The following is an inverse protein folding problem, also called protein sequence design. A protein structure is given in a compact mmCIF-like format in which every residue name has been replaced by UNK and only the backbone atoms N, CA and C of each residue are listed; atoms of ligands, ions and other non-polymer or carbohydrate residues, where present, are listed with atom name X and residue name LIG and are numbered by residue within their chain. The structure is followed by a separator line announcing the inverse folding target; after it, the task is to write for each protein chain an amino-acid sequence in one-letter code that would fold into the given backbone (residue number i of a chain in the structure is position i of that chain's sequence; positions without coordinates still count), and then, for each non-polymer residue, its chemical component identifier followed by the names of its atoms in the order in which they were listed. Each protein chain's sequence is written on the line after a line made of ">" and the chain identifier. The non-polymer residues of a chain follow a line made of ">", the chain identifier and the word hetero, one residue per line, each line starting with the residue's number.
data_IF_598365735889
#
_entry.id   IF_598365735889
#
_cell.length_a   1.000
_cell.length_b   1.000
_cell.length_c   1.000
_cell.angle_alpha   90.00
_cell.angle_beta   90.00
_cell.angle_gamma   90.00
#
_symmetry.space_group_name_H-M   'P 1'
#
loop_
_entity.id
_entity.type
_entity.pdbx_description
1 polymer ?
#
# COMPACT_ATOMS: atom_id res chain seq x y z
N UNK A 1 -38.50 6.80 4.47
CA UNK A 1 -37.64 6.45 2.83
C UNK A 1 -35.79 6.10 3.40
N UNK A 2 -35.33 7.10 3.26
CA UNK A 2 -33.71 6.93 3.36
C UNK A 2 -33.66 5.90 4.25
N UNK A 3 -33.80 6.10 5.73
CA UNK A 3 -33.28 5.38 7.08
C UNK A 3 -33.88 3.27 6.34
N UNK A 4 -35.35 3.54 5.70
CA UNK A 4 -35.46 2.42 5.64
C UNK A 4 -34.49 1.81 4.46
N UNK A 5 -34.55 2.13 2.92
CA UNK A 5 -33.64 2.45 1.78
C UNK A 5 -32.25 1.70 2.61
N UNK A 6 -31.53 2.16 3.48
CA UNK A 6 -30.30 2.03 3.92
C UNK A 6 -30.55 0.86 4.88
N UNK A 7 -31.64 0.08 5.67
CA UNK A 7 -31.57 -0.71 6.13
C UNK A 7 -31.66 -1.98 5.52
N UNK A 8 -32.74 -1.62 4.13
CA UNK A 8 -32.50 -2.87 3.78
C UNK A 8 -31.02 -3.18 2.49
N UNK A 9 -30.15 -2.15 2.44
CA UNK A 9 -28.68 -2.77 2.17
C UNK A 9 -28.24 -3.26 3.21
N UNK A 10 -28.33 -2.62 4.72
CA UNK A 10 -27.46 -3.12 5.58
C UNK A 10 -27.80 -4.63 5.85
N UNK A 11 -28.89 -5.40 5.85
CA UNK A 11 -29.86 -6.76 5.91
C UNK A 11 -29.42 -7.68 4.76
N UNK A 12 -29.09 -7.07 3.42
CA UNK A 12 -28.73 -7.30 2.34
C UNK A 12 -27.18 -8.19 2.75
N UNK A 13 -26.18 -7.03 2.97
CA UNK A 13 -24.47 -6.71 3.45
C UNK A 13 -25.17 -7.97 4.51
N UNK A 14 -25.94 -8.15 5.33
CA UNK A 14 -25.66 -9.63 6.59
C UNK A 14 -26.56 -10.23 6.27
N UNK A 15 -27.27 -10.97 5.32
CA UNK A 15 -27.67 -12.05 4.67
C UNK A 15 -26.20 -12.66 3.54
N UNK A 16 -25.92 -11.91 3.41
CA UNK A 16 -24.47 -12.08 2.59
C UNK A 16 -23.06 -12.62 3.40
N UNK A 17 -23.22 -12.25 4.72
CA UNK A 17 -22.13 -12.29 5.66
C UNK A 17 -21.01 -11.21 5.11
N UNK A 18 -21.37 -10.15 4.48
CA UNK A 18 -20.49 -9.01 4.05
C UNK A 18 -20.32 -7.38 4.90
N UNK A 19 -21.11 -7.95 5.92
CA UNK A 19 -21.38 -6.30 7.18
C UNK A 19 -19.57 -6.71 7.67
N UNK A 20 -19.31 -5.42 8.05
CA UNK A 20 -17.78 -4.65 8.69
C UNK A 20 -18.26 -3.95 9.81
N UNK A 21 -17.27 -4.55 10.69
CA UNK A 21 -16.75 -3.47 11.79
C UNK A 21 -15.96 -3.05 12.14
N UNK A 22 -15.51 -2.07 12.58
CA UNK A 22 -14.86 -1.51 13.54
C UNK A 22 -13.87 -2.29 14.64
N UNK A 23 -13.11 -2.95 15.01
CA UNK A 23 -11.95 -2.89 16.32
C UNK A 23 -11.23 -1.94 17.00
N UNK A 24 -11.11 -1.74 18.14
CA UNK A 24 -10.90 -0.48 18.81
C UNK A 24 -9.25 -1.40 19.32
N UNK A 25 -7.91 -1.26 18.92
CA UNK A 25 -6.83 -1.57 19.60
C UNK A 25 -6.78 -0.78 20.63
N UNK A 26 -6.30 -1.36 21.98
CA UNK A 26 -6.17 -0.79 23.06
C UNK A 26 -4.67 -0.99 23.43
N UNK A 27 -3.54 -0.76 22.71
CA UNK A 27 -2.13 -1.05 22.47
C UNK A 27 -2.28 -0.27 21.16
N UNK A 28 -0.79 -0.01 21.23
CA UNK A 28 0.48 0.62 20.55
C UNK A 28 0.53 -0.53 19.53
N UNK A 29 0.83 0.12 18.28
CA UNK A 29 0.85 -0.94 16.73
C UNK A 29 2.29 -1.89 16.89
N UNK A 30 1.78 -3.33 17.06
CA UNK A 30 2.79 -3.93 17.42
C UNK A 30 2.57 -5.37 16.69
N UNK A 31 3.64 -6.44 16.75
CA UNK A 31 2.88 -8.06 16.65
C UNK A 31 1.85 -8.31 17.56
N UNK A 32 1.78 -7.99 18.80
CA UNK A 32 1.45 -8.25 19.68
C UNK A 32 0.13 -7.41 20.37
N UNK A 33 -1.25 -7.21 19.91
CA UNK A 33 -1.70 -6.01 20.73
C UNK A 33 -3.21 -6.38 21.16
N UNK A 34 -3.75 -5.96 22.12
CA UNK A 34 -5.02 -6.13 22.58
C UNK A 34 -5.76 -5.34 21.70
N UNK A 35 -7.11 -5.96 21.54
CA UNK A 35 -7.76 -5.55 20.58
C UNK A 35 -9.07 -6.12 21.05
N UNK A 36 -10.32 -5.31 21.27
CA UNK A 36 -11.56 -5.14 21.71
C UNK A 36 -12.54 -5.50 20.78
N UNK A 37 -12.91 -6.67 20.25
CA UNK A 37 -13.87 -7.63 19.72
C UNK A 37 -15.58 -6.34 19.24
N UNK A 38 -15.88 -6.95 18.28
CA UNK A 38 -17.72 -6.68 18.29
C UNK A 38 -18.31 -6.98 19.44
N UNK A 39 -18.20 -7.96 19.83
CA UNK A 39 -18.51 -8.67 21.33
C UNK A 39 -18.15 -7.80 22.59
N UNK A 40 -17.61 -6.84 22.49
CA UNK A 40 -17.11 -5.81 23.66
C UNK A 40 -15.74 -6.46 24.67
N UNK A 41 -15.50 -7.46 24.24
CA UNK A 41 -14.23 -8.27 24.79
C UNK A 41 -12.72 -8.14 24.49
N UNK A 42 -11.73 -7.67 25.31
CA UNK A 42 -10.46 -7.05 25.08
C UNK A 42 -9.76 -8.79 25.26
N UNK A 43 -8.96 -8.56 23.87
CA UNK A 43 -7.85 -10.11 23.67
C UNK A 43 -6.51 -9.54 23.28
N UNK A 44 -5.73 -10.20 23.88
CA UNK A 44 -4.37 -10.30 23.18
C UNK A 44 -4.37 -11.12 22.13
N UNK A 45 -3.91 -10.09 20.89
CA UNK A 45 -3.64 -11.07 19.79
C UNK A 45 -2.89 -10.78 19.17
N UNK A 46 -2.15 -12.00 18.33
CA UNK A 46 -0.80 -11.64 17.49
C UNK A 46 -1.16 -11.38 15.90
N UNK A 47 -0.69 -10.33 15.94
CA UNK A 47 -1.32 -9.29 14.35
C UNK A 47 -0.61 -9.82 13.15
N UNK A 48 -1.38 -10.76 12.24
CA UNK A 48 -0.93 -10.94 10.85
C UNK A 48 -1.26 -10.07 9.63
N UNK A 49 -1.59 -8.16 9.94
CA UNK A 49 -2.46 -7.86 9.22
C UNK A 49 -2.25 -6.80 9.09
N UNK A 50 -0.80 -6.39 9.87
CA UNK A 50 -0.39 -4.66 9.80
C UNK A 50 0.40 -4.45 8.30
N UNK A 51 -0.12 -3.41 8.01
CA UNK A 51 1.00 -2.97 6.65
C UNK A 51 2.14 -1.73 7.63
N UNK A 52 2.89 -1.90 8.81
CA UNK A 52 3.73 -1.60 9.21
C UNK A 52 4.64 -2.89 9.14
N UNK A 53 5.14 -2.39 7.86
CA UNK A 53 6.63 -4.00 7.63
C UNK A 53 7.24 -3.72 7.86
N UNK A 54 8.37 -2.64 8.25
CA UNK A 54 9.43 -2.22 9.07
C UNK A 54 9.17 -2.37 10.59
N UNK A 55 7.23 -2.47 11.36
CA UNK A 55 7.03 -2.07 12.73
C UNK A 55 7.88 -0.63 13.26
N UNK A 56 7.86 0.48 12.12
CA UNK A 56 7.97 1.62 12.76
C UNK A 56 7.14 2.49 13.58
N UNK A 57 5.94 2.04 13.52
CA UNK A 57 5.10 2.71 14.16
C UNK A 57 4.81 3.33 15.63
N UNK A 58 5.39 2.13 16.38
CA UNK A 58 5.32 2.37 17.84
C UNK A 58 7.38 2.86 18.25
N UNK A 59 7.91 3.12 17.07
CA UNK A 59 9.31 2.84 16.82
C UNK A 59 9.53 4.20 18.09
N UNK A 60 10.51 3.75 19.08
CA UNK A 60 10.62 5.48 20.25
C UNK A 60 11.20 6.63 19.67
N UNK A 61 12.40 6.57 18.85
CA UNK A 61 12.91 7.52 18.00
C UNK A 61 11.59 8.43 17.40
N UNK A 62 10.50 7.71 16.34
CA UNK A 62 9.39 8.53 15.88
C UNK A 62 8.25 8.90 16.82
N UNK A 63 8.21 8.50 17.93
CA UNK A 63 7.45 8.69 19.29
C UNK A 63 8.63 10.20 19.84
N UNK A 64 9.55 10.21 20.08
CA UNK A 64 10.35 11.17 20.29
C UNK A 64 9.88 12.20 19.27
N UNK A 65 10.54 12.11 18.15
CA UNK A 65 10.59 13.03 17.22
C UNK A 65 9.03 13.97 16.86
N UNK A 66 7.78 13.15 16.80
CA UNK A 66 6.61 13.09 17.20
C UNK A 66 6.26 14.67 18.20
N UNK A 67 6.83 14.23 19.07
CA UNK A 67 6.80 14.58 20.51
C UNK A 67 7.89 16.51 19.96
N UNK A 68 8.78 16.23 19.81
CA UNK A 68 9.61 17.27 19.38
C UNK A 68 9.18 18.41 17.83
N UNK A 69 8.83 17.62 17.26
CA UNK A 69 7.81 18.60 16.08
C UNK A 69 6.35 19.21 16.73
N UNK A 70 5.79 18.54 17.32
CA UNK A 70 4.40 18.78 18.18
C UNK A 70 4.75 20.13 18.82
N UNK A 71 5.82 20.37 19.80
CA UNK A 71 6.41 21.18 20.47
C UNK A 71 6.86 22.88 19.78
N UNK A 72 7.41 22.17 18.60
CA UNK A 72 7.90 23.00 17.81
C UNK A 72 6.66 23.90 16.82
N UNK A 73 5.63 22.97 16.34
CA UNK A 73 4.75 23.68 15.65
C UNK A 73 3.67 23.65 15.93
N UNK A 74 3.34 23.02 16.32
CA UNK A 74 2.12 22.59 17.27
C UNK A 74 0.99 21.40 16.67
N UNK A 75 0.07 20.96 17.12
CA UNK A 75 -0.77 20.08 16.93
C UNK A 75 -1.72 19.98 15.48
N UNK A 76 -1.37 21.24 14.46
CA UNK A 76 -1.86 20.69 13.29
C UNK A 76 -1.43 22.25 12.16
N UNK A 77 -1.64 21.81 10.82
CA UNK A 77 -1.34 22.78 9.91
C UNK A 77 -2.05 24.07 9.82
N UNK A 78 -3.56 24.25 10.65
CA UNK A 78 -4.77 25.27 10.59
C UNK A 78 -5.00 25.43 9.17
N UNK A 79 -4.39 25.38 7.84
CA UNK A 79 -4.80 25.59 6.88
C UNK A 79 -4.28 24.57 5.14
N UNK A 80 -4.92 24.83 4.02
CA UNK A 80 -4.12 24.02 3.24
C UNK A 80 -2.66 24.55 2.82
N UNK A 81 -1.84 23.93 2.25
CA UNK A 81 -0.52 23.91 1.62
C UNK A 81 -0.43 25.45 1.20
N UNK A 82 -1.01 25.94 0.41
CA UNK A 82 -1.18 26.67 -0.60
C UNK A 82 -1.65 28.08 0.22
N UNK A 83 -2.48 28.03 1.18
CA UNK A 83 -2.81 28.84 2.02
C UNK A 83 -1.92 29.86 3.02
N UNK A 84 -1.40 28.69 4.38
CA UNK A 84 -0.80 28.91 4.72
C UNK A 84 -0.20 27.54 5.85
N UNK A 85 -0.33 26.31 5.44
CA UNK A 85 -0.50 25.22 6.15
C UNK A 85 1.18 24.59 5.67
N UNK A 86 1.63 24.79 4.72
CA UNK A 86 2.86 24.63 4.22
C UNK A 86 4.34 25.17 5.20
N UNK A 87 4.33 24.19 6.16
CA UNK A 87 5.37 24.75 6.78
C UNK A 87 7.03 24.15 6.41
N UNK A 88 7.90 24.10 7.08
CA UNK A 88 9.51 23.86 7.15
C UNK A 88 9.65 22.92 7.04
N UNK A 89 9.03 21.49 8.23
CA UNK A 89 8.60 20.24 8.41
C UNK A 89 8.36 19.89 6.94
N UNK A 90 7.21 20.11 5.98
CA UNK A 90 7.03 19.99 4.85
C UNK A 90 7.84 19.79 3.90
N UNK A 91 8.44 21.45 4.01
CA UNK A 91 9.58 22.00 2.79
C UNK A 91 10.57 20.55 2.90
N UNK A 92 11.01 20.41 4.15
CA UNK A 92 12.73 19.06 4.46
C UNK A 92 12.05 17.84 4.35
N UNK A 93 10.83 16.96 4.40
CA UNK A 93 10.45 16.01 3.81
C UNK A 93 9.95 15.93 2.41
N UNK A 94 9.65 16.93 1.88
CA UNK A 94 9.36 17.33 0.47
C UNK A 94 11.23 17.19 -0.21
N UNK A 95 11.70 17.93 -0.18
CA UNK A 95 13.58 17.69 -0.14
C UNK A 95 14.20 16.52 -0.13
N UNK A 96 14.17 15.86 1.10
CA UNK A 96 14.56 14.84 1.73
C UNK A 96 13.98 13.67 0.35
N UNK A 97 12.66 13.88 0.24
CA UNK A 97 12.70 12.84 -1.37
C UNK A 97 12.66 13.00 -2.15
N UNK A 98 12.88 13.68 -2.88
CA UNK A 98 13.48 14.62 -4.29
C UNK A 98 14.84 13.99 -4.48
N UNK A 99 15.97 13.94 -3.08
CA UNK A 99 17.21 13.93 -3.16
C UNK A 99 17.48 12.12 -3.06
N UNK A 100 16.47 11.66 -2.05
CA UNK A 100 16.37 10.07 -2.18
C UNK A 100 16.26 9.85 -3.82
N UNK A 101 15.39 10.03 -4.07
CA UNK A 101 14.48 9.65 -5.59
C UNK A 101 15.36 10.09 -6.85
N UNK A 102 16.39 11.09 -6.73
CA UNK A 102 16.61 11.82 -8.03
C UNK A 102 17.78 10.47 -8.69
N UNK A 103 18.42 9.45 -8.01
CA UNK A 103 19.12 8.29 -9.05
C UNK A 103 18.08 7.84 -10.21
N UNK A 104 17.02 7.71 -10.08
CA UNK A 104 16.14 7.34 -10.43
C UNK A 104 14.93 8.03 -11.72
N UNK A 105 14.77 9.37 -11.22
CA UNK A 105 14.56 10.47 -11.74
C UNK A 105 14.97 11.65 -11.86
N UNK A 106 15.22 11.97 -12.95
CA UNK A 106 16.12 13.00 -13.57
C UNK A 106 15.20 14.23 -12.87
N UNK A 107 15.98 15.35 -12.61
CA UNK A 107 15.22 17.14 -11.68
C UNK A 107 13.97 15.98 -10.84
N UNK A 108 14.09 15.94 -10.30
CA UNK A 108 12.86 14.99 -9.27
C UNK A 108 12.48 16.13 -8.58
N UNK A 109 11.39 16.44 -8.28
CA UNK A 109 10.66 17.15 -7.07
C UNK A 109 9.46 16.15 -6.79
N UNK A 110 9.67 16.14 -5.22
CA UNK A 110 8.13 15.73 -4.60
C UNK A 110 7.31 16.69 -3.92
N UNK A 111 5.80 15.99 -4.05
CA UNK A 111 4.51 17.07 -3.30
C UNK A 111 3.84 16.26 -2.54
N UNK A 112 3.52 16.19 -0.88
CA UNK A 112 3.29 15.57 -0.07
C UNK A 112 1.81 15.68 -0.28
N UNK A 113 0.86 14.25 0.37
CA UNK A 113 -0.24 14.20 0.51
C UNK A 113 -0.89 14.05 1.93
N UNK A 114 -2.24 14.15 2.32
CA UNK A 114 -2.27 13.63 3.59
C UNK A 114 -2.95 12.13 3.74
N UNK A 115 -2.85 11.61 2.65
CA UNK A 115 -3.30 10.19 2.04
C UNK A 115 -2.63 9.24 1.02
N UNK A 116 -1.83 8.20 0.55
CA UNK A 116 -2.18 7.80 -0.48
C UNK A 116 -3.06 7.88 -1.28
N UNK A 117 -4.36 7.42 -1.07
CA UNK A 117 -5.55 7.87 -1.44
C UNK A 117 -5.69 9.22 -2.32
N UNK A 118 -5.28 10.20 -1.46
CA UNK A 118 -5.25 11.44 -2.31
C UNK A 118 -4.33 11.60 -3.02
N UNK A 119 -2.77 10.83 -3.27
CA UNK A 119 -1.74 11.39 -3.88
C UNK A 119 -2.31 10.62 -5.53
N UNK A 120 -3.00 9.72 -5.44
CA UNK A 120 -3.35 8.60 -6.48
C UNK A 120 -4.55 9.54 -7.53
N UNK A 121 -5.41 9.99 -6.74
CA UNK A 121 -6.87 10.59 -6.93
C UNK A 121 -6.11 11.86 -7.30
N UNK A 122 -5.15 12.92 -7.16
CA UNK A 122 -4.51 13.77 -7.55
C UNK A 122 -3.70 13.29 -9.21
N UNK A 123 -2.85 12.50 -9.04
CA UNK A 123 -2.13 12.13 -10.21
C UNK A 123 -2.63 12.18 -10.92
N UNK A 124 -3.23 10.81 -11.21
CA UNK A 124 -4.54 10.31 -12.19
C UNK A 124 -5.68 11.36 -12.83
N UNK A 125 -6.29 12.27 -11.72
CA UNK A 125 -7.11 12.88 -12.48
C UNK A 125 -6.32 14.40 -13.02
N UNK A 126 -5.25 14.96 -12.45
CA UNK A 126 -4.76 16.08 -13.01
C UNK A 126 -3.97 16.09 -14.13
N UNK A 127 -3.62 14.79 -14.50
CA UNK A 127 -2.74 14.63 -15.65
C UNK A 127 -3.70 13.76 -17.10
N UNK A 128 -4.52 12.94 -16.07
CA UNK A 128 -5.76 12.28 -17.27
C UNK A 128 -6.78 13.58 -17.88
N UNK A 129 -6.23 14.60 -18.73
CA UNK A 129 -7.14 15.42 -19.47
C UNK A 129 -7.87 14.54 -20.53
N UNK A 130 -8.73 15.53 -21.21
CA UNK A 130 -9.66 15.14 -22.55
C UNK A 130 -8.55 14.90 -23.65
N UNK A 131 -7.23 14.83 -23.77
CA UNK A 131 -6.41 14.33 -24.63
C UNK A 131 -5.54 13.07 -24.46
N UNK A 132 -5.53 12.81 -22.94
CA UNK A 132 -5.24 11.99 -22.70
C UNK A 132 -5.87 10.44 -22.92
N UNK A 133 -5.02 9.25 -22.68
CA UNK A 133 -5.79 8.07 -22.54
C UNK A 133 -5.19 7.26 -21.58
N UNK A 134 -5.88 6.66 -20.71
CA UNK A 134 -4.99 5.93 -19.56
C UNK A 134 -5.20 4.45 -19.73
N UNK A 135 -3.70 3.99 -20.01
CA UNK A 135 -4.11 2.55 -19.51
C UNK A 135 -3.74 1.88 -17.70
N UNK A 136 -4.87 1.46 -17.46
CA UNK A 136 -5.14 0.85 -16.36
C UNK A 136 -4.83 -0.30 -15.79
N UNK A 137 -4.41 -0.88 -15.16
CA UNK A 137 -4.22 -2.38 -14.61
C UNK A 137 -5.34 -2.95 -14.24
N UNK A 138 -5.92 -3.98 -14.11
CA UNK A 138 -7.03 -4.89 -13.72
C UNK A 138 -7.15 -4.27 -11.97
N UNK A 139 -6.45 -5.02 -11.79
CA UNK A 139 -5.90 -5.41 -10.44
C UNK A 139 -5.50 -4.28 -9.34
N UNK A 140 -5.62 -2.59 -10.04
CA UNK A 140 -5.44 -1.86 -9.52
C UNK A 140 -5.92 -1.52 -7.99
N UNK A 141 -5.37 -0.50 -7.06
CA UNK A 141 -6.04 -0.11 -5.77
C UNK A 141 -6.74 0.92 -6.28
N UNK A 142 -8.23 0.30 -5.24
CA UNK A 142 -8.99 1.42 -5.85
C UNK A 142 -9.06 2.79 -5.81
N UNK A 143 -7.82 3.80 -5.08
CA UNK A 143 -7.47 5.07 -5.60
C UNK A 143 -7.37 5.10 -6.85
N UNK A 144 -6.62 4.72 -7.63
CA UNK A 144 -5.56 4.41 -9.25
C UNK A 144 -7.33 4.22 -9.88
N UNK A 145 -8.17 3.26 -9.64
CA UNK A 145 -9.45 3.14 -10.05
C UNK A 145 -10.56 3.93 -10.32
N UNK A 146 -10.83 5.27 -8.55
CA UNK A 146 -11.43 6.15 -8.70
C UNK A 146 -10.32 7.44 -9.13
N UNK A 147 -9.55 7.44 -9.39
CA UNK A 147 -8.30 8.41 -10.07
C UNK A 147 -9.21 8.40 -11.74
N UNK A 148 -8.83 7.11 -11.99
CA UNK A 148 -8.80 7.06 -13.84
C UNK A 148 -10.79 7.62 -13.88
N UNK A 149 -11.61 7.50 -13.08
CA UNK A 149 -13.07 7.80 -12.92
C UNK A 149 -13.21 9.56 -13.21
N UNK A 150 -12.42 10.20 -12.29
CA UNK A 150 -12.40 11.73 -12.00
C UNK A 150 -11.77 11.87 -13.36
N UNK A 151 -10.91 10.93 -14.18
CA UNK A 151 -10.18 11.68 -14.91
C UNK A 151 -11.25 12.07 -16.33
N UNK A 152 -10.56 13.03 -17.34
CA UNK A 152 -11.59 13.30 -18.40
C UNK A 152 -10.84 12.22 -19.48
N UNK A 153 -10.01 12.14 -19.42
CA UNK A 153 -8.79 11.21 -20.45
C UNK A 153 -10.19 9.58 -20.68
N UNK A 154 -9.66 8.99 -21.59
CA UNK A 154 -10.27 7.63 -22.05
C UNK A 154 -9.88 6.41 -21.29
N UNK A 155 -10.77 5.61 -20.56
CA UNK A 155 -9.94 4.66 -19.79
C UNK A 155 -9.87 3.04 -20.53
N UNK A 156 -8.63 2.80 -20.78
CA UNK A 156 -8.74 1.23 -21.39
C UNK A 156 -8.05 0.09 -20.24
N UNK A 157 -8.53 -0.87 -20.26
CA UNK A 157 -7.90 -1.44 -18.98
C UNK A 157 -7.35 -2.66 -19.59
N UNK A 158 -6.52 -3.48 -19.18
CA UNK A 158 -5.74 -4.20 -19.51
C UNK A 158 -5.46 -5.59 -18.41
N UNK A 159 -5.37 -6.93 -18.98
CA UNK A 159 -5.03 -7.72 -17.81
C UNK A 159 -3.84 -7.80 -17.24
N UNK A 160 -4.23 -8.18 -15.63
CA UNK A 160 -3.03 -8.27 -14.99
C UNK A 160 -2.14 -8.96 -15.24
N UNK A 161 -0.48 -8.08 -15.49
CA UNK A 161 0.60 -8.51 -15.50
C UNK A 161 0.98 -9.00 -17.11
N UNK A 162 -0.45 -8.27 -18.10
CA UNK A 162 0.21 -8.76 -19.76
C UNK A 162 0.29 -7.41 -20.31
N UNK A 163 1.39 -7.82 -19.93
CA UNK A 163 2.33 -6.47 -21.07
C UNK A 163 2.63 -6.91 -23.23
N UNK A 164 1.88 -8.30 -23.15
CA UNK A 164 1.35 -8.03 -24.61
C UNK A 164 0.00 -7.53 -25.03
N UNK A 165 -0.64 -7.54 -23.87
CA UNK A 165 -2.05 -6.86 -24.42
C UNK A 165 -2.11 -5.53 -23.94
N UNK A 166 -0.80 -5.02 -23.30
CA UNK A 166 -1.03 -3.06 -22.86
C UNK A 166 -0.26 -3.01 -23.88
N UNK A 167 1.27 -4.15 -24.57
CA UNK A 167 1.48 -3.12 -26.29
C UNK A 167 0.65 -3.05 -27.08
N UNK A 168 -0.06 -4.08 -26.99
CA UNK A 168 -1.74 -3.63 -28.40
C UNK A 168 -2.00 -2.55 -28.32
N UNK A 169 -2.85 -2.54 -26.96
CA UNK A 169 -3.39 -1.43 -26.95
C UNK A 169 -2.70 -0.16 -26.82
N UNK A 170 -1.71 0.03 -26.73
CA UNK A 170 -0.44 1.01 -26.65
C UNK A 170 -0.74 1.63 -28.08
N UNK A 171 -0.37 0.39 -29.01
CA UNK A 171 0.07 0.88 -30.24
C UNK A 171 -1.43 1.48 -31.45
N UNK A 172 -2.07 0.80 -30.78
CA UNK A 172 -3.51 1.60 -31.41
C UNK A 172 -3.90 2.81 -30.77
N UNK A 173 -3.53 3.41 -30.05
CA UNK A 173 -4.01 4.79 -29.25
C UNK A 173 -3.12 5.48 -30.25
N UNK A 174 -4.51 6.20 -30.61
CA UNK A 174 -4.04 7.70 -30.91
C UNK A 174 -4.52 9.23 -30.29
N UNK A 175 -3.81 8.59 -28.74
CA UNK A 175 -3.80 9.53 -28.04
C UNK A 175 -2.48 10.56 -27.83
N UNK A 176 -2.78 11.26 -27.32
CA UNK A 176 -1.71 12.59 -27.42
C UNK A 176 -0.30 12.41 -26.23
N UNK A 177 -1.57 12.54 -25.23
CA UNK A 177 -0.99 11.87 -23.81
C UNK A 177 -1.40 10.34 -23.36
N UNK A 178 -0.26 9.42 -23.47
CA UNK A 178 -0.55 8.26 -22.62
C UNK A 178 -0.24 8.27 -21.59
N UNK A 179 -1.10 7.39 -20.35
CA UNK A 179 0.08 7.05 -18.72
C UNK A 179 -0.78 5.94 -18.77
N UNK A 180 0.25 5.18 -18.78
CA UNK A 180 0.09 3.83 -17.84
C UNK A 180 0.24 3.46 -16.17
N UNK A 181 -1.10 2.91 -15.93
CA UNK A 181 -1.28 3.35 -14.33
C UNK A 181 -1.36 1.91 -13.69
N UNK A 182 -0.68 1.65 -12.67
CA UNK A 182 -0.05 -0.03 -11.70
C UNK A 182 0.40 0.54 -10.21
N UNK A 183 -0.18 -0.36 -9.68
CA UNK A 183 0.67 -0.38 -8.34
C UNK A 183 1.71 -1.73 -8.73
N UNK A 184 2.82 -1.26 -7.65
CA UNK A 184 4.31 -1.60 -8.20
C UNK A 184 4.13 -3.26 -7.15
N UNK A 185 3.40 -3.09 -6.31
CA UNK A 185 3.17 -4.74 -5.68
C UNK A 185 1.67 -4.50 -4.91
N UNK A 186 0.99 -5.35 -5.63
CA UNK A 186 -0.62 -5.76 -5.60
C UNK A 186 -1.06 -6.06 -4.23
N UNK A 187 -1.88 -5.39 -3.45
CA UNK A 187 -2.02 -5.37 -2.09
C UNK A 187 -2.84 -6.96 -1.31
N UNK A 188 -3.71 -7.69 -2.52
CA UNK A 188 -3.99 -8.54 -1.92
C UNK A 188 -3.69 -9.81 -2.74
N UNK A 189 -2.62 -9.70 -3.65
CA UNK A 189 -1.84 -10.96 -4.27
C UNK A 189 -0.50 -11.16 -3.71
N UNK A 190 0.11 -9.66 -3.34
CA UNK A 190 1.70 -9.91 -3.12
C UNK A 190 2.80 -9.87 -4.19
N UNK A 191 2.43 -9.75 -5.24
CA UNK A 191 2.91 -10.16 -6.58
C UNK A 191 3.67 -8.78 -7.21
N UNK A 192 4.73 -8.54 -8.19
CA UNK A 192 5.44 -7.54 -8.63
C UNK A 192 5.18 -7.35 -9.66
N UNK A 193 4.49 -5.72 -10.33
CA UNK A 193 4.22 -5.56 -11.49
C UNK A 193 5.66 -5.80 -12.28
N UNK A 194 5.58 -6.20 -13.86
CA UNK A 194 6.81 -6.19 -14.27
C UNK A 194 7.27 -4.48 -15.06
N UNK A 195 7.65 -3.70 -13.69
CA UNK A 195 8.14 -2.37 -14.25
C UNK A 195 9.03 -1.83 -15.23
N UNK A 196 10.25 -3.01 -15.49
CA UNK A 196 11.14 -2.88 -16.13
C UNK A 196 10.35 -3.41 -17.92
N UNK A 197 9.00 -4.17 -18.16
CA UNK A 197 9.10 -4.22 -19.13
C UNK A 197 7.89 -3.19 -19.78
N UNK A 198 7.23 -2.67 -18.08
CA UNK A 198 6.18 -1.37 -18.43
C UNK A 198 7.16 0.17 -18.63
N UNK A 199 8.37 0.16 -18.15
CA UNK A 199 8.66 1.35 -18.52
C UNK A 199 9.76 1.65 -19.78
N UNK A 200 9.76 -0.23 -20.68
CA UNK A 200 10.38 -0.08 -22.00
C UNK A 200 8.96 0.38 -22.87
N UNK A 201 8.00 -0.25 -22.57
CA UNK A 201 7.07 0.54 -23.53
C UNK A 201 6.43 1.23 -23.15
N UNK A 202 6.47 2.18 -21.92
CA UNK A 202 6.27 3.87 -21.76
C UNK A 202 7.22 4.27 -22.87
N UNK A 203 8.69 4.19 -22.58
CA UNK A 203 9.60 4.74 -23.72
C UNK A 203 9.66 4.56 -25.09
N UNK A 204 8.63 3.35 -25.76
CA UNK A 204 8.74 2.69 -27.23
C UNK A 204 7.36 3.66 -27.33
N UNK A 205 6.11 3.82 -26.65
CA UNK A 205 5.36 4.44 -27.26
C UNK A 205 4.82 5.76 -26.76
N UNK A 206 6.27 6.63 -26.17
CA UNK A 206 5.89 7.90 -25.88
C UNK A 206 4.37 7.89 -24.70
N UNK A 207 4.96 6.91 -23.49
CA UNK A 207 3.98 7.34 -22.50
C UNK A 207 4.65 7.61 -21.07
N UNK A 208 3.67 7.83 -20.72
CA UNK A 208 4.37 8.01 -19.09
C UNK A 208 3.95 6.63 -18.33
N UNK A 209 4.33 6.67 -17.14
CA UNK A 209 4.02 5.33 -16.29
C UNK A 209 3.96 5.85 -14.70
N UNK A 210 2.99 5.90 -14.44
CA UNK A 210 2.12 6.07 -12.56
C UNK A 210 2.74 4.66 -12.37
N UNK A 211 3.49 5.19 -10.88
CA UNK A 211 3.46 3.57 -10.11
C UNK A 211 2.84 3.94 -9.17
N UNK A 212 2.28 3.27 -8.26
CA UNK A 212 1.92 3.46 -6.71
C UNK A 212 2.93 2.21 -6.05
N UNK A 213 3.58 2.35 -5.23
CA UNK A 213 4.66 1.77 -4.65
C UNK A 213 4.50 1.66 -3.20
N UNK A 214 3.06 2.32 -2.62
CA UNK A 214 2.42 2.22 -1.29
C UNK A 214 2.98 0.73 -0.22
N UNK A 215 3.20 -0.66 -1.15
CA UNK A 215 3.70 -1.49 -0.47
C UNK A 215 5.02 -2.01 -0.75
N UNK A 216 6.10 -1.38 -1.78
CA UNK A 216 7.25 -1.36 -1.78
C UNK A 216 8.44 -0.64 -1.57
N UNK A 217 7.67 0.80 -1.02
CA UNK A 217 8.79 1.89 -0.40
C UNK A 217 8.47 1.16 1.26
N UNK A 218 10.04 1.71 1.32
CA UNK A 218 10.42 1.23 2.95
C UNK A 218 11.06 -0.28 2.96
N UNK A 219 10.40 -1.14 1.88
CA UNK A 219 10.24 -2.57 1.74
C UNK A 219 11.45 -3.44 0.84
N UNK A 220 11.15 -2.60 -0.30
CA UNK A 220 11.89 -3.15 -1.56
C UNK A 220 13.19 -1.97 -1.98
N UNK A 221 14.26 -2.94 -2.25
CA UNK A 221 15.61 -2.04 -2.73
C UNK A 221 16.37 -1.98 -1.50
N UNK A 222 17.30 -2.06 -1.56
CA UNK A 222 19.02 -2.14 -0.84
C UNK A 222 18.81 -0.86 0.70
N UNK A 223 18.60 0.45 -0.28
CA UNK A 223 18.38 1.41 0.75
C UNK A 223 17.09 1.54 1.06
N UNK A 224 15.76 0.76 0.35
CA UNK A 224 14.55 0.94 1.00
C UNK A 224 13.42 1.86 0.15
N UNK A 225 13.88 2.33 -0.59
CA UNK A 225 13.72 3.21 -2.08
C UNK A 225 12.70 2.83 -2.96
N UNK A 226 12.13 1.53 -2.34
CA UNK A 226 11.21 0.90 -3.15
C UNK A 226 11.81 0.55 -4.50
N UNK A 227 10.41 -0.18 -5.68
CA UNK A 227 10.34 -0.77 -6.50
C UNK A 227 11.45 -0.22 -7.60
N UNK A 228 11.52 0.94 -7.51
CA UNK A 228 12.48 1.59 -8.63
C UNK A 228 13.89 1.58 -7.99
N UNK A 229 14.42 1.33 -7.02
CA UNK A 229 15.79 0.78 -6.65
C UNK A 229 16.14 -0.59 -6.54
N UNK A 230 15.05 -1.24 -6.47
CA UNK A 230 14.82 -2.68 -6.55
C UNK A 230 15.04 -3.21 -7.87
N UNK A 231 14.16 -2.33 -9.10
CA UNK A 231 14.45 -3.18 -10.28
C UNK A 231 15.75 -2.12 -11.06
N UNK A 232 16.25 -0.78 -10.45
CA UNK A 232 17.58 0.14 -11.01
C UNK A 232 16.93 0.80 -11.96
N UNK A 233 15.25 1.00 -12.29
CA UNK A 233 15.11 1.64 -13.40
C UNK A 233 15.55 3.40 -13.58
N UNK A 234 15.45 4.20 -14.14
CA UNK A 234 15.41 5.29 -14.27
C UNK A 234 15.21 5.99 -15.55
N UNK A 235 14.26 6.73 -15.45
CA UNK A 235 13.40 7.38 -16.79
C UNK A 235 12.54 8.73 -16.05
N UNK A 236 12.64 9.83 -17.16
CA UNK A 236 11.98 11.39 -16.78
C UNK A 236 10.29 10.75 -16.83
N UNK A 237 10.28 9.63 -17.46
CA UNK A 237 8.50 9.97 -17.52
C UNK A 237 7.69 8.45 -16.30
N UNK A 238 9.02 8.22 -15.10
CA UNK A 238 8.53 7.61 -14.06
C UNK A 238 7.99 8.88 -13.11
N UNK A 239 6.57 8.74 -12.61
CA UNK A 239 5.73 9.39 -11.87
C UNK A 239 5.48 8.50 -10.86
N UNK A 240 5.73 8.34 -9.30
CA UNK A 240 6.40 7.51 -8.39
C UNK A 240 5.20 7.91 -6.76
N UNK A 241 3.82 7.24 -6.92
CA UNK A 241 3.55 7.13 -5.28
C UNK A 241 4.05 6.67 -4.22
N UNK A 242 4.43 6.79 -3.24
CA UNK A 242 4.63 6.18 -2.28
C UNK A 242 3.73 6.75 -1.32
N UNK A 243 3.59 5.97 -0.05
CA UNK A 243 2.57 6.01 1.44
C UNK A 243 3.83 5.85 2.65
N UNK A 244 3.18 6.99 3.09
CA UNK A 244 3.93 7.11 4.61
C UNK A 244 3.07 6.61 5.65
N UNK A 245 1.84 5.44 5.50
CA UNK A 245 1.20 5.34 6.39
C UNK A 245 2.06 3.40 6.63
N UNK A 246 2.34 3.10 5.81
CA UNK A 246 2.74 1.85 6.31
C UNK A 246 4.03 1.76 6.91
N UNK A 247 5.05 0.86 5.39
CA UNK A 247 6.64 0.88 5.90
C UNK A 247 7.21 1.92 7.31
N UNK A 248 6.96 3.55 6.69
CA UNK A 248 7.15 4.53 7.25
C UNK A 248 6.83 4.77 8.73
N UNK A 249 5.92 3.78 9.45
CA UNK A 249 5.28 4.07 10.29
C UNK A 249 4.79 5.12 11.10
N UNK A 250 4.01 6.05 9.84
CA UNK A 250 3.33 7.64 10.74
C UNK A 250 1.93 7.57 9.66
N UNK A 251 1.65 9.00 8.85
CA UNK A 251 1.11 8.93 8.36
C UNK A 251 1.28 9.99 7.13
N UNK A 252 0.76 10.40 5.61
CA UNK A 252 0.76 10.59 4.68
C UNK A 252 1.23 9.55 3.04
N UNK A 253 1.59 10.61 2.25
CA UNK A 253 1.93 10.06 1.11
C UNK A 253 2.83 11.25 0.17
N UNK A 254 3.27 10.74 -0.32
CA UNK A 254 4.34 11.51 -1.67
C UNK A 254 4.02 11.48 -2.87
N UNK A 255 4.44 12.36 -3.64
CA UNK A 255 4.16 11.55 -5.16
C UNK A 255 5.77 12.24 -5.65
N UNK A 256 6.41 11.23 -6.22
CA UNK A 256 7.86 12.45 -6.96
C UNK A 256 8.10 12.05 -7.93
N UNK A 257 7.97 12.98 -9.02
CA UNK A 257 8.30 13.02 -10.56
C UNK A 257 9.14 14.15 -10.85
N UNK A 258 9.61 14.57 -12.59
CA UNK A 258 10.30 15.05 -12.75
C UNK A 258 9.49 16.30 -12.83
N UNK A 259 10.13 17.61 -11.96
CA UNK A 259 10.02 19.01 -11.70
C UNK A 259 8.77 19.19 -12.16
N UNK A 260 8.08 19.65 -13.48
CA UNK A 260 7.34 20.37 -14.50
C UNK A 260 5.68 19.18 -13.92
N UNK A 261 5.90 18.21 -13.26
CA UNK A 261 4.61 17.39 -13.30
C UNK A 261 4.13 17.77 -11.91
N UNK A 262 5.69 17.60 -11.37
CA UNK A 262 5.51 18.58 -9.45
C UNK A 262 3.98 19.58 -9.17
N UNK A 263 5.02 20.37 -10.44
CA UNK A 263 4.36 22.07 -10.21
C UNK A 263 3.19 21.92 -11.02
N UNK A 264 2.75 21.08 -12.15
CA UNK A 264 1.67 20.72 -12.21
C UNK A 264 0.78 20.25 -11.07
N UNK A 265 1.09 19.55 -10.84
CA UNK A 265 0.42 18.74 -9.66
C UNK A 265 -0.33 19.88 -8.67
N UNK A 266 0.60 20.77 -8.41
CA UNK A 266 0.70 22.30 -7.51
C UNK A 266 -0.15 22.74 -7.99
N UNK A 267 -0.56 23.19 -9.16
CA UNK A 267 -1.16 24.71 -9.69
C UNK A 267 -2.63 23.52 -9.97
N UNK A 268 -2.72 22.09 -10.06
CA UNK A 268 -4.35 21.83 -11.03
C UNK A 268 -4.57 20.08 -9.82
N UNK A 269 -4.33 20.12 -9.13
CA UNK A 269 -4.75 18.56 -7.99
C UNK A 269 -5.81 19.45 -7.13
N UNK A 270 -6.80 19.66 -7.65
CA UNK A 270 -7.79 19.99 -6.67
C UNK A 270 -7.84 19.61 -5.21
N UNK A 271 -7.37 18.22 -4.88
CA UNK A 271 -7.59 17.66 -3.33
C UNK A 271 -6.14 18.37 -2.91
N UNK A 272 -5.27 18.52 -3.04
CA UNK A 272 -3.96 19.26 -2.35
C UNK A 272 -4.38 20.86 -2.33
N UNK A 273 -4.70 21.81 -3.67
CA UNK A 273 -5.58 22.76 -3.16
C UNK A 273 -6.26 22.94 -1.94
N UNK A 274 -7.16 22.46 -2.11
CA UNK A 274 -8.43 22.54 -1.32
C UNK A 274 -8.88 21.85 0.30
N UNK A 275 -7.63 21.09 0.50
CA UNK A 275 -7.07 20.01 1.54
C UNK A 275 -6.62 20.74 2.51
N UNK A 276 -6.95 20.57 3.95
CA UNK A 276 -5.55 21.00 5.04
C UNK A 276 -4.68 20.12 4.74
N UNK A 277 -3.11 20.64 5.47
CA UNK A 277 -2.05 19.94 5.15
C UNK A 277 -1.95 19.04 6.23
N UNK A 278 -0.68 17.86 6.10
CA UNK A 278 -0.46 17.42 7.20
C UNK A 278 -0.16 18.05 8.50
N UNK A 279 -0.66 17.89 9.70
CA UNK A 279 0.25 17.68 10.76
C UNK A 279 1.89 18.14 10.80
N UNK A 280 2.22 19.67 10.55
CA UNK A 280 4.12 19.47 10.82
C UNK A 280 4.63 18.54 11.76
N UNK A 281 3.74 18.27 12.86
CA UNK A 281 4.72 17.37 13.62
C UNK A 281 4.74 16.01 13.59
N UNK A 282 4.03 15.31 12.23
CA UNK A 282 4.08 14.27 11.35
C UNK A 282 5.21 14.16 10.50
N UNK A 283 5.07 15.74 9.99
CA UNK A 283 6.47 15.78 8.74
C UNK A 283 7.58 15.81 9.40
N UNK A 284 8.12 16.19 10.68
CA UNK A 284 8.52 16.00 11.15
C UNK A 284 9.64 15.15 11.74
N UNK A 285 8.69 14.53 12.32
CA UNK A 285 8.87 12.63 12.53
C UNK A 285 9.40 11.74 11.26
N UNK A 286 8.83 12.68 10.15
CA UNK A 286 9.19 11.38 8.75
C UNK A 286 11.00 11.83 8.54
N UNK A 287 11.26 12.98 9.01
CA UNK A 287 12.77 12.93 8.79
C UNK A 287 13.43 11.84 9.61
N UNK A 288 13.18 11.51 10.66
CA UNK A 288 13.59 10.29 11.71
C UNK A 288 13.24 9.10 11.03
N UNK A 289 12.37 8.48 10.56
CA UNK A 289 11.36 7.41 9.86
C UNK A 289 12.47 7.20 8.44
N UNK A 290 12.60 8.18 7.71
CA UNK A 290 13.50 8.16 6.52
C UNK A 290 15.05 7.93 6.91
N UNK A 291 15.60 8.18 8.40
CA UNK A 291 16.88 8.17 8.43
C UNK A 291 16.69 7.01 8.90
N UNK A 292 15.92 6.24 9.48
CA UNK A 292 15.80 4.71 10.14
C UNK A 292 15.58 3.89 8.82
N UNK A 293 14.88 4.21 7.88
CA UNK A 293 14.93 3.15 6.58
C UNK A 293 16.18 3.14 5.83
N UNK A 294 16.87 4.40 5.90
CA UNK A 294 18.10 4.20 4.94
C UNK A 294 19.05 3.85 5.61
N UNK A 295 19.09 3.59 7.08
CA UNK A 295 20.29 3.68 7.63
C UNK A 295 20.49 1.77 8.03
N UNK A 296 21.46 1.46 9.23
CA UNK A 296 21.99 0.13 9.07
C UNK A 296 20.25 -0.74 9.79
N UNK A 297 19.46 0.36 10.55
CA UNK A 297 18.33 -0.87 11.15
C UNK A 297 17.28 -1.10 10.57
N UNK A 298 17.11 -0.12 9.03
CA UNK A 298 16.38 -0.71 8.18
C UNK A 298 16.48 -1.34 7.34
N UNK A 299 17.94 -1.72 7.17
CA UNK A 299 18.36 -2.84 6.37
C UNK A 299 18.26 -4.09 6.94
N UNK A 300 18.34 -4.00 8.14
CA UNK A 300 18.52 -5.16 9.33
C UNK A 300 16.97 -5.09 9.28
N UNK A 301 15.88 -4.73 9.08
CA UNK A 301 14.77 -4.97 9.37
C UNK A 301 14.23 -5.77 8.27
N UNK A 302 14.62 -4.99 6.81
CA UNK A 302 14.50 -5.54 5.67
C UNK A 302 14.99 -7.40 5.73
N UNK A 303 15.62 -7.51 5.92
CA UNK A 303 16.80 -8.97 6.31
C UNK A 303 16.06 -9.64 7.22
N UNK A 304 15.56 -9.04 8.02
CA UNK A 304 14.38 -9.92 9.03
C UNK A 304 13.26 -10.29 8.09
N UNK A 305 12.41 -9.58 7.46
CA UNK A 305 11.26 -9.60 6.97
C UNK A 305 11.82 -11.29 5.72
N UNK A 306 12.74 -10.86 4.78
CA UNK A 306 13.10 -11.94 4.14
C UNK A 306 13.36 -13.33 4.69
N UNK A 307 13.76 -12.89 6.22
CA UNK A 307 13.67 -14.28 6.46
C UNK A 307 12.53 -15.00 6.82
N UNK A 308 11.68 -14.13 7.49
CA UNK A 308 10.19 -14.29 8.04
C UNK A 308 9.09 -14.90 6.69
N UNK A 309 9.70 -14.25 5.55
CA UNK A 309 8.96 -14.68 4.26
C UNK A 309 9.19 -16.13 3.70
N UNK A 310 10.87 -16.35 4.05
CA UNK A 310 11.47 -17.60 4.01
C UNK A 310 10.72 -18.57 4.54
N UNK A 311 10.80 -18.35 5.63
CA UNK A 311 10.27 -19.58 6.88
C UNK A 311 9.29 -19.96 6.15
N UNK A 312 7.76 -18.76 6.52
CA UNK A 312 7.01 -19.12 6.35
C UNK A 312 6.53 -19.55 4.91
N UNK A 313 6.94 -19.44 4.11
CA UNK A 313 7.02 -20.47 2.35
C UNK A 313 7.17 -21.90 2.56
N UNK A 314 8.70 -21.97 3.47
CA UNK A 314 8.22 -22.85 3.28
C UNK A 314 8.15 -24.16 4.34
N UNK A 315 7.71 -23.42 5.36
CA UNK A 315 6.07 -24.21 6.63
C UNK A 315 4.52 -24.40 5.86
N UNK A 316 4.47 -23.51 5.10
CA UNK A 316 3.19 -23.95 4.45
C UNK A 316 3.43 -24.60 3.04
N UNK A 317 4.53 -24.57 2.20
CA UNK A 317 4.67 -25.58 1.48
C UNK A 317 4.79 -27.29 1.83
N UNK A 318 5.41 -27.52 3.42
CA UNK A 318 5.49 -28.27 3.57
C UNK A 318 4.28 -29.21 4.45
N UNK A 319 3.25 -28.18 4.78
CA UNK A 319 1.86 -28.66 5.25
C UNK A 319 0.82 -28.72 4.29
N UNK A 320 1.16 -28.55 3.05
CA UNK A 320 0.38 -28.68 2.04
C UNK A 320 1.03 -30.21 1.09
N UNK A 321 1.89 -30.33 1.28
CA UNK A 321 2.78 -31.63 0.63
C UNK A 321 2.11 -32.49 1.83
N UNK A 322 2.13 -32.51 3.29
CA UNK A 322 1.39 -33.45 4.06
C UNK A 322 -0.53 -33.75 3.88
N UNK A 323 -0.68 -32.68 3.15
CA UNK A 323 -2.47 -32.76 3.23
C UNK A 323 -2.60 -32.21 1.88
N UNK A 324 -2.79 -33.25 0.68
CA UNK A 324 -2.84 -32.79 -0.96
C UNK A 324 -3.82 -32.74 -0.91
N UNK A 325 -5.16 -33.31 -0.49
CA UNK A 325 -6.37 -33.05 -0.40
C UNK A 325 -6.72 -31.38 -0.09
N UNK A 326 -6.35 -30.23 0.11
CA UNK A 326 -6.70 -29.22 1.22
C UNK A 326 -6.74 -28.39 -0.81
N UNK A 327 -7.52 -27.84 -0.76
CA UNK A 327 -8.05 -26.51 -1.93
C UNK A 327 -6.93 -25.58 -1.59
N UNK A 328 -6.13 -25.18 -0.74
CA UNK A 328 -5.07 -24.64 0.02
C UNK A 328 -3.97 -23.92 -1.20
N UNK A 329 -3.98 -22.81 -1.54
CA UNK A 329 -2.89 -22.56 -2.55
C UNK A 329 -1.84 -21.39 -2.15
N UNK A 330 -0.61 -20.82 -2.58
CA UNK A 330 0.21 -19.92 -2.06
C UNK A 330 -0.21 -19.02 -3.16
N UNK A 331 -0.36 -17.60 -3.28
CA UNK A 331 0.54 -17.26 -4.68
C UNK A 331 1.79 -16.91 -4.74
N UNK A 332 2.13 -16.14 -6.19
CA UNK A 332 3.41 -16.01 -6.35
C UNK A 332 4.04 -14.64 -5.44
N UNK A 333 4.09 -14.55 -4.30
CA UNK A 333 4.99 -13.41 -3.98
C UNK A 333 6.29 -13.58 -2.80
N UNK A 334 6.92 -12.49 -3.23
CA UNK A 334 8.49 -12.38 -2.62
C UNK A 334 8.16 -11.66 -1.98
N UNK A 335 6.58 -10.29 -1.73
CA UNK A 335 6.67 -9.53 -0.30
C UNK A 335 6.60 -9.51 0.97
N UNK A 336 6.52 -9.00 1.25
CA UNK A 336 5.45 -9.14 3.55
C UNK A 336 4.44 -9.54 3.18
N UNK A 337 3.62 -9.50 2.10
CA UNK A 337 2.48 -9.71 1.81
C UNK A 337 2.34 -11.25 1.37
N UNK A 338 1.85 -11.94 2.23
CA UNK A 338 1.76 -13.49 1.78
C UNK A 338 0.09 -14.52 2.08
N UNK A 339 -0.53 -13.84 0.77
CA UNK A 339 -1.50 -14.64 0.72
C UNK A 339 -2.05 -15.97 0.99
N UNK A 340 -2.97 -16.68 1.41
CA UNK A 340 -3.48 -18.22 1.20
C UNK A 340 -4.36 -17.99 0.92
N UNK A 341 -4.66 -18.93 -0.48
CA UNK A 341 -6.00 -18.64 -0.99
C UNK A 341 -6.95 -19.54 -0.31
N UNK A 342 -7.87 -20.00 0.11
CA UNK A 342 -8.66 -21.03 0.54
C UNK A 342 -9.70 -21.60 -0.33
N UNK A 343 -10.74 -20.30 -1.19
CA UNK A 343 -11.69 -20.45 -2.41
C UNK A 343 -12.57 -20.27 -1.91
N UNK A 344 -13.46 -20.69 -0.83
CA UNK A 344 -14.86 -20.08 -0.58
C UNK A 344 -14.77 -18.77 0.58
N UNK A 345 -15.93 -18.81 0.39
CA UNK A 345 -16.17 -17.48 1.12
C UNK A 345 -15.93 -18.02 2.56
N UNK A 346 -17.09 -18.80 3.24
CA UNK A 346 -17.45 -19.52 4.36
C UNK A 346 -16.26 -20.46 5.13
N UNK A 347 -15.55 -20.70 4.07
CA UNK A 347 -14.52 -21.84 4.66
C UNK A 347 -13.24 -20.74 4.71
N UNK A 348 -12.68 -19.46 4.37
CA UNK A 348 -12.36 -18.07 4.60
C UNK A 348 -12.34 -17.71 6.10
N UNK A 349 -13.37 -17.64 6.68
CA UNK A 349 -14.34 -17.01 7.59
C UNK A 349 -14.20 -17.37 8.73
N UNK A 350 -14.71 -19.12 8.73
CA UNK A 350 -13.93 -19.77 9.73
C UNK A 350 -12.88 -20.34 9.79
N UNK A 351 -11.92 -20.21 9.14
CA UNK A 351 -10.41 -20.41 9.22
C UNK A 351 -10.03 -19.18 10.25
N UNK A 352 -10.52 -18.16 9.71
CA UNK A 352 -9.78 -16.98 10.22
C UNK A 352 -10.39 -16.63 11.65
N UNK A 353 -11.66 -17.41 11.70
CA UNK A 353 -12.39 -17.73 13.04
C UNK A 353 -11.61 -18.09 14.07
N UNK A 354 -11.23 -19.59 13.87
CA UNK A 354 -10.44 -20.86 13.97
C UNK A 354 -9.32 -20.29 14.42
N UNK A 355 -8.55 -19.37 13.38
CA UNK A 355 -7.19 -19.24 14.30
C UNK A 355 -7.24 -17.74 15.58
N UNK A 356 -8.47 -16.71 15.31
CA UNK A 356 -8.58 -15.80 16.41
C UNK A 356 -8.91 -16.47 17.73
N UNK A 357 -9.72 -17.49 17.59
CA UNK A 357 -9.89 -17.71 18.99
C UNK A 357 -8.39 -18.84 19.39
N UNK A 358 -7.58 -18.95 18.70
CA UNK A 358 -6.32 -19.38 19.00
C UNK A 358 -5.29 -18.04 19.36
N UNK A 359 -5.61 -16.68 19.12
CA UNK A 359 -4.95 -15.44 19.68
C UNK A 359 -4.42 -15.15 18.17
N UNK A 360 -4.75 -15.41 17.28
CA UNK A 360 -3.67 -15.28 15.90
C UNK A 360 -4.77 -14.58 14.71
N UNK A 361 -4.45 -13.01 14.93
CA UNK A 361 -5.68 -12.47 14.02
C UNK A 361 -4.98 -12.49 12.41
N UNK A 362 -6.09 -12.78 11.53
CA UNK A 362 -5.57 -13.48 9.63
C UNK A 362 -6.82 -12.78 9.39
N UNK A 363 -6.82 -11.64 8.90
CA UNK A 363 -8.11 -11.41 8.13
C UNK A 363 -8.39 -12.31 6.69
N UNK A 364 -9.64 -12.75 6.59
CA UNK A 364 -9.81 -13.40 5.57
C UNK A 364 -10.63 -11.99 4.95
N UNK A 365 -10.22 -12.64 3.18
CA UNK A 365 -10.86 -11.14 2.09
C UNK A 365 -11.54 -11.91 0.89
N UNK A 366 -12.39 -11.38 1.09
CA UNK A 366 -13.46 -11.79 0.21
C UNK A 366 -13.84 -11.11 -1.45
N UNK A 367 -14.98 -11.49 -2.37
CA UNK A 367 -15.63 -10.53 -2.97
C UNK A 367 -15.77 -9.04 -2.15
N UNK A 368 -15.97 -8.38 -2.84
CA UNK A 368 -15.27 -7.45 -4.41
C UNK A 368 -14.04 -7.33 -4.57
N UNK A 369 -13.21 -7.75 -3.42
CA UNK A 369 -11.74 -7.04 -2.86
C UNK A 369 -10.72 -8.30 -3.91
N UNK A 370 -11.62 -9.42 -3.73
CA UNK A 370 -10.94 -10.55 -5.06
C UNK A 370 -11.75 -10.91 -5.33
N UNK A 371 -11.48 -11.93 -6.69
CA UNK A 371 -12.36 -12.74 -7.78
C UNK A 371 -13.02 -13.56 -6.79
N UNK A 372 -14.06 -14.44 -7.20
CA UNK A 372 -15.10 -14.62 -6.96
C UNK A 372 -14.61 -16.40 -7.00
N UNK A 373 -14.24 -17.36 -5.81
CA UNK A 373 -14.05 -18.53 -5.46
C UNK A 373 -12.10 -18.18 -5.10
N UNK A 374 -11.86 -17.38 -4.81
CA UNK A 374 -10.23 -16.83 -4.27
C UNK A 374 -10.09 -16.00 -3.84
N UNK A 375 -11.17 -16.45 -2.57
CA UNK A 375 -11.63 -15.86 -0.82
C UNK A 375 -10.03 -16.58 -0.18
N UNK A 376 -9.08 -15.66 0.59
CA UNK A 376 -8.08 -15.72 1.06
C UNK A 376 -7.73 -15.29 2.51
N UNK A 377 -7.19 -16.01 3.09
CA UNK A 377 -6.48 -15.31 4.47
C UNK A 377 -4.86 -14.51 3.74
N UNK A 378 -5.23 -12.75 4.22
CA UNK A 378 -4.41 -12.17 3.63
C UNK A 378 -3.26 -12.08 4.94
N UNK A 379 -2.19 -13.02 4.73
CA UNK A 379 -1.03 -12.94 5.90
C UNK A 379 -0.22 -11.67 5.03
N UNK A 380 0.27 -11.05 6.54
CA UNK A 380 1.11 -9.98 6.66
C UNK A 380 2.51 -9.75 7.23
N UNK A 381 3.50 -10.13 6.90
CA UNK A 381 4.63 -10.01 8.11
C UNK A 381 5.31 -8.84 8.12
N UNK A 382 5.47 -8.67 9.58
CA UNK A 382 6.32 -7.33 10.26
C UNK A 382 7.54 -7.67 10.29
N UNK A 383 8.63 -6.82 10.35
CA UNK A 383 10.41 -7.17 10.75
C UNK A 383 10.26 -7.31 12.23
N UNK A 384 8.85 -7.22 12.95
CA UNK A 384 9.00 -6.92 14.51
C UNK A 384 8.34 -8.26 15.59
N UNK A 385 7.62 -9.10 14.19
CA UNK A 385 7.66 -10.68 14.14
C UNK A 385 9.00 -11.55 14.42
N UNK A 386 8.86 -12.67 15.63
CA UNK A 386 9.63 -13.25 15.65
C UNK A 386 9.68 -14.63 14.54
N UNK A 387 10.47 -15.46 14.63
CA UNK A 387 10.39 -16.78 14.08
C UNK A 387 9.05 -17.30 14.46
N UNK A 388 9.34 -17.54 16.28
CA UNK A 388 8.42 -18.49 16.64
C UNK A 388 6.90 -17.87 16.56
N UNK A 389 6.85 -17.05 15.85
CA UNK A 389 5.79 -16.29 15.74
C UNK A 389 5.05 -16.51 14.04
N UNK A 390 5.61 -16.82 13.70
CA UNK A 390 5.64 -17.77 12.49
C UNK A 390 5.62 -19.00 12.71
N UNK A 391 5.97 -19.70 13.41
CA UNK A 391 6.05 -21.23 13.33
C UNK A 391 4.33 -21.18 14.28
N UNK A 392 4.19 -20.57 15.00
CA UNK A 392 2.61 -20.56 15.95
C UNK A 392 1.81 -20.95 14.77
N UNK A 393 1.69 -19.65 13.71
CA UNK A 393 0.59 -19.68 12.52
C UNK A 393 0.62 -20.50 11.61
N UNK A 394 1.71 -20.56 11.48
CA UNK A 394 1.92 -22.62 10.48
C UNK A 394 1.04 -23.58 11.22
N UNK A 395 1.54 -24.22 12.87
CA UNK A 395 1.12 -25.10 13.76
C UNK A 395 -0.29 -24.79 13.40
N UNK A 396 -0.96 -23.17 13.60
CA UNK A 396 -2.34 -23.46 13.79
C UNK A 396 -3.56 -23.66 13.02
N UNK A 397 -2.41 -23.23 11.92
CA UNK A 397 -3.05 -23.61 10.27
C UNK A 397 -3.07 -24.80 9.87
N UNK A 398 -2.45 -25.68 9.95
CA UNK A 398 -1.60 -27.25 10.57
C UNK A 398 -3.28 -28.30 11.01
N UNK A 399 -3.27 -27.11 12.56
CA UNK A 399 -4.48 -28.11 13.23
C UNK A 399 -5.89 -28.09 12.76
N UNK A 400 -6.17 -26.63 11.78
CA UNK A 400 -6.98 -26.30 10.73
C UNK A 400 -7.39 -27.28 9.17
N UNK A 401 -6.29 -28.08 8.96
CA UNK A 401 -6.31 -28.58 8.03
C UNK A 401 -7.13 -29.72 7.79
#
# INVERSE_FOLDING_TARGET
>A
MLIEHLQGKLDELQAQSLTRFTRVAETGTAPRQVVRGADGQARELLMFCSNDYLGLAAHPAIAKALSEGAQIYGGGAGASPLVSGHSRAHHDVQAQLAEWFSPWIPEARAIGFCTGYMANLAVVAALGDAHAEIFSETLNHASLIDGTRLAKAKVTRYAHLDLRELRGQLAASGARIKLIVTDAVFSMDGDIAPLPGLLALAEEFDAWLIVDDAHGFGVLGAGGAGSLEYFGLRSERLILMGTLGKSAGLSGAFVVAHKTITEYLLQAARNYIFSTASPPAVEHALLTSFALIRGSEGRARREQLERLQARWRQGIKALLDRHPGLPWRLTESSTPIQPLIVGGNAEVMALAAALEAEGLRVPGIRPPTVPKGEARLRITLCATHSEADVDRLIAALEACA
#
